data_IF_304456542325
#
_entry.id   IF_304456542325
#
_cell.length_a   1.000
_cell.length_b   1.000
_cell.length_c   1.000
_cell.angle_alpha   90.00
_cell.angle_beta   90.00
_cell.angle_gamma   90.00
#
_symmetry.space_group_name_H-M   'P 1'
#
loop_
_entity.id
_entity.type
_entity.pdbx_description
1 polymer ?
#
# COMPACT_ATOMS: atom_id res chain seq x y z
N UNK A 1 -8.32 24.00 -0.24
CA UNK A 1 -8.84 23.50 -2.05
C UNK A 1 -9.77 22.41 -2.00
N UNK A 2 -9.60 21.23 -1.65
CA UNK A 2 -10.24 19.86 -2.01
C UNK A 2 -11.70 20.14 -1.17
N UNK A 3 -12.10 20.39 -0.29
CA UNK A 3 -13.37 20.48 0.35
C UNK A 3 -14.22 21.44 -0.37
N UNK A 4 -13.86 22.81 -0.98
CA UNK A 4 -13.91 23.83 -1.52
C UNK A 4 -14.75 23.07 -3.05
N UNK A 5 -14.06 22.56 -3.48
CA UNK A 5 -14.29 21.70 -5.21
C UNK A 5 -15.42 20.90 -4.53
N UNK A 6 -15.11 19.82 -3.86
CA UNK A 6 -16.23 18.69 -2.91
C UNK A 6 -17.62 19.60 -3.06
N UNK A 7 -17.82 20.46 -2.16
CA UNK A 7 -19.13 21.61 -2.38
C UNK A 7 -19.76 21.86 -3.24
N UNK A 8 -18.28 22.31 -4.34
CA UNK A 8 -18.98 23.06 -5.47
C UNK A 8 -19.40 22.05 -6.33
N UNK A 9 -19.06 20.62 -6.27
CA UNK A 9 -19.27 19.87 -7.37
C UNK A 9 -20.23 18.55 -6.55
N UNK A 10 -20.87 18.74 -5.69
CA UNK A 10 -22.14 18.13 -4.81
C UNK A 10 -21.61 16.63 -4.62
N UNK A 11 -20.12 16.20 -4.75
CA UNK A 11 -19.45 14.92 -4.26
C UNK A 11 -20.04 14.08 -3.08
N UNK A 12 -20.46 14.90 -2.45
CA UNK A 12 -21.22 14.08 -0.75
C UNK A 12 -20.04 13.75 -0.02
N UNK A 13 -18.86 13.82 -0.54
CA UNK A 13 -17.41 13.19 0.63
C UNK A 13 -17.03 14.29 1.61
N UNK A 14 -17.57 15.16 1.89
CA UNK A 14 -17.09 16.19 2.91
C UNK A 14 -17.25 15.79 4.27
N UNK A 15 -18.08 14.85 4.68
CA UNK A 15 -17.92 14.39 5.81
C UNK A 15 -16.87 13.75 6.22
N UNK A 16 -16.71 12.54 5.01
CA UNK A 16 -15.91 11.67 5.41
C UNK A 16 -14.40 12.48 5.21
N UNK A 17 -13.85 13.40 4.35
CA UNK A 17 -13.07 14.70 4.15
C UNK A 17 -12.88 14.60 5.69
N UNK A 18 -13.65 15.45 6.45
CA UNK A 18 -13.58 16.01 7.25
C UNK A 18 -13.07 15.15 8.86
N UNK A 19 -13.90 13.83 8.97
CA UNK A 19 -13.56 12.92 9.66
C UNK A 19 -12.15 12.15 10.08
N UNK A 20 -11.90 12.13 8.22
CA UNK A 20 -10.33 11.50 8.09
C UNK A 20 -9.57 12.89 8.54
N UNK A 21 -9.41 14.09 8.45
CA UNK A 21 -8.46 15.21 8.57
C UNK A 21 -8.58 14.95 9.81
N UNK A 22 -9.92 14.97 10.39
CA UNK A 22 -9.91 15.09 12.38
C UNK A 22 -9.01 13.97 13.00
N UNK A 23 -9.38 12.85 12.34
CA UNK A 23 -8.94 11.73 12.20
C UNK A 23 -7.35 11.68 12.62
N UNK A 24 -6.79 12.28 11.04
CA UNK A 24 -5.37 12.17 10.86
C UNK A 24 -4.46 13.30 11.64
N UNK A 25 -5.01 14.64 12.41
CA UNK A 25 -4.59 15.39 13.19
C UNK A 25 -4.68 14.63 14.59
N UNK A 26 -5.71 14.09 14.82
CA UNK A 26 -5.63 13.35 16.15
C UNK A 26 -3.98 12.38 16.12
N UNK A 27 -4.40 11.32 15.31
CA UNK A 27 -3.26 10.80 15.01
C UNK A 27 -2.12 10.91 15.09
N UNK A 28 -1.62 12.25 14.60
CA UNK A 28 0.15 12.78 13.95
C UNK A 28 0.61 13.03 15.90
N UNK A 29 -1.01 14.15 16.45
CA UNK A 29 -0.27 14.07 17.78
C UNK A 29 -0.14 13.56 18.49
N UNK A 30 -0.71 12.14 18.87
CA UNK A 30 -0.79 10.86 19.12
C UNK A 30 0.50 10.37 19.03
N UNK A 31 0.81 10.02 18.12
CA UNK A 31 2.49 9.54 17.25
C UNK A 31 3.55 10.27 17.51
N UNK A 32 3.24 11.81 17.31
CA UNK A 32 4.68 12.56 18.10
C UNK A 32 4.84 12.07 19.43
N UNK A 33 4.18 11.85 20.42
CA UNK A 33 4.24 11.46 21.74
C UNK A 33 4.78 9.98 21.85
N UNK A 34 4.43 9.05 20.85
CA UNK A 34 4.62 7.59 20.70
C UNK A 34 6.25 6.99 20.10
N UNK A 35 6.45 8.18 19.07
CA UNK A 35 7.22 8.15 18.18
C UNK A 35 8.72 9.05 19.51
N UNK A 36 8.65 9.45 19.96
CA UNK A 36 9.94 9.95 21.62
C UNK A 36 9.79 8.70 21.95
N UNK A 37 8.96 7.76 22.50
CA UNK A 37 9.13 6.58 23.44
C UNK A 37 9.92 5.44 22.36
N UNK A 38 9.81 5.23 21.30
CA UNK A 38 9.78 4.41 20.35
C UNK A 38 11.18 4.40 19.88
N UNK A 39 11.81 6.27 19.62
CA UNK A 39 13.22 6.55 19.11
C UNK A 39 14.04 6.34 20.41
N UNK A 40 13.50 5.88 21.52
CA UNK A 40 14.27 5.83 22.67
C UNK A 40 14.93 3.82 22.63
N UNK A 41 14.45 3.23 21.98
CA UNK A 41 14.19 1.96 21.88
C UNK A 41 15.51 1.29 20.96
N UNK A 42 16.58 0.70 21.39
CA UNK A 42 17.70 0.50 20.96
C UNK A 42 17.76 -0.84 20.02
N UNK A 43 17.26 -1.39 21.28
CA UNK A 43 16.87 -3.16 20.87
C UNK A 43 16.19 -3.58 19.49
N UNK A 44 16.70 -4.49 18.54
CA UNK A 44 16.52 -4.53 16.93
C UNK A 44 14.76 -5.26 17.29
N UNK A 45 14.82 -5.96 18.28
CA UNK A 45 13.83 -7.41 18.41
C UNK A 45 12.60 -6.15 18.52
N UNK A 46 12.44 -5.32 18.98
CA UNK A 46 11.26 -4.37 19.03
C UNK A 46 11.16 -3.66 17.96
N UNK A 47 11.87 -2.93 17.15
CA UNK A 47 11.85 -2.22 16.00
C UNK A 47 11.51 -3.45 15.08
N UNK A 48 11.88 -4.62 14.75
CA UNK A 48 11.35 -5.59 14.09
C UNK A 48 9.84 -5.61 13.99
N UNK A 49 9.27 -5.86 15.74
CA UNK A 49 8.30 -5.92 15.45
C UNK A 49 7.52 -4.68 15.56
N UNK A 50 7.90 -3.52 15.99
CA UNK A 50 7.21 -2.37 15.44
C UNK A 50 6.41 -2.31 13.67
N UNK A 51 7.89 -2.80 12.90
CA UNK A 51 7.67 -2.75 11.68
C UNK A 51 6.76 -3.88 10.99
N UNK A 52 6.98 -4.84 12.00
CA UNK A 52 5.40 -6.11 11.83
C UNK A 52 4.64 -5.60 11.82
N UNK A 53 4.37 -4.68 12.78
CA UNK A 53 2.66 -4.46 12.99
C UNK A 53 2.69 -3.56 12.19
N UNK A 54 3.39 -2.20 11.78
CA UNK A 54 3.01 -1.99 10.77
C UNK A 54 2.34 -2.16 9.49
N UNK A 55 2.90 -3.51 9.27
CA UNK A 55 2.89 -4.26 7.91
C UNK A 55 1.81 -4.82 8.40
N UNK A 56 1.27 -5.28 9.21
CA UNK A 56 -0.30 -5.73 9.70
C UNK A 56 -1.18 -4.63 9.49
N UNK A 57 -1.09 -3.48 9.70
CA UNK A 57 -2.22 -2.26 9.78
C UNK A 57 -2.28 -1.98 8.04
N UNK A 58 -1.11 -2.20 7.57
CA UNK A 58 -1.02 -1.73 6.08
C UNK A 58 -1.99 -2.73 5.49
N UNK A 59 -1.59 -4.04 5.38
CA UNK A 59 -2.49 -5.35 5.32
C UNK A 59 -4.04 -5.22 5.38
N UNK A 60 -3.88 -5.17 6.94
CA UNK A 60 -5.72 -4.94 6.77
C UNK A 60 -6.20 -3.47 6.23
N UNK A 61 -5.61 -2.63 5.70
CA UNK A 61 -6.23 -1.42 5.28
C UNK A 61 -6.38 -1.53 3.52
N UNK A 62 -4.69 -2.40 3.05
CA UNK A 62 -4.81 -2.97 1.39
C UNK A 62 -6.33 -4.00 1.60
N UNK A 63 -5.79 -4.67 2.08
CA UNK A 63 -7.12 -5.55 2.52
C UNK A 63 -8.58 -5.33 2.02
N UNK A 64 -9.16 -4.75 2.79
CA UNK A 64 -10.42 -4.03 2.22
C UNK A 64 -10.75 -3.30 0.90
N UNK A 65 -9.59 -2.78 0.49
CA UNK A 65 -9.91 -3.01 -0.89
C UNK A 65 -10.08 -3.88 -2.24
N UNK A 66 -9.75 -5.43 -1.44
CA UNK A 66 -9.99 -6.33 -1.89
C UNK A 66 -11.00 -6.98 -1.79
N UNK A 67 -11.68 -6.68 -1.11
CA UNK A 67 -13.05 -7.69 0.07
C UNK A 67 -13.58 -8.76 -1.03
N UNK A 68 -13.76 -8.74 -2.17
CA UNK A 68 -14.01 -9.58 -2.82
C UNK A 68 -13.31 -10.94 -3.41
N UNK A 69 -12.20 -10.67 -3.29
CA UNK A 69 -11.00 -11.77 -3.23
C UNK A 69 -10.41 -12.42 -2.03
N UNK A 70 -10.84 -14.06 -2.44
CA UNK A 70 -10.56 -14.47 -1.11
C UNK A 70 -9.08 -14.31 -0.40
N UNK A 71 -9.05 -14.51 0.95
CA UNK A 71 -8.08 -14.08 1.87
C UNK A 71 -7.26 -13.12 1.33
N UNK A 72 -7.68 -11.65 1.01
CA UNK A 72 -6.93 -10.57 0.58
C UNK A 72 -6.20 -9.64 1.59
N UNK A 73 -6.67 -10.20 2.76
CA UNK A 73 -5.97 -9.35 4.01
C UNK A 73 -4.74 -10.28 3.67
N UNK A 74 -4.34 -11.60 3.95
CA UNK A 74 -3.11 -12.63 3.42
C UNK A 74 -2.41 -12.11 2.77
N UNK A 75 -3.10 -12.15 1.19
CA UNK A 75 -2.22 -11.45 0.05
C UNK A 75 -1.57 -9.98 0.49
N UNK A 76 -2.74 -9.37 1.07
CA UNK A 76 -1.88 -7.65 0.95
C UNK A 76 -0.84 -7.62 2.27
N UNK A 77 -1.18 -8.64 3.13
CA UNK A 77 0.11 -8.17 3.95
C UNK A 77 1.49 -9.19 3.84
N UNK A 78 1.32 -10.15 3.37
CA UNK A 78 2.29 -11.18 2.74
C UNK A 78 2.69 -10.02 1.06
N UNK A 79 2.18 -9.45 0.08
CA UNK A 79 2.97 -8.72 -0.30
C UNK A 79 3.62 -7.44 -0.35
N UNK A 80 3.05 -6.80 0.73
CA UNK A 80 3.77 -5.40 1.84
C UNK A 80 4.67 -5.80 2.65
N UNK A 81 4.88 -7.28 3.17
CA UNK A 81 5.90 -7.59 4.41
C UNK A 81 7.13 -8.18 3.26
N UNK A 82 6.37 -8.97 2.34
CA UNK A 82 7.69 -9.52 1.50
C UNK A 82 9.15 -8.21 0.57
N UNK A 83 7.97 -7.27 0.15
CA UNK A 83 8.43 -6.43 -0.45
C UNK A 83 9.15 -5.31 0.15
N UNK A 84 8.23 -5.42 1.70
CA UNK A 84 9.58 -4.45 2.55
C UNK A 84 10.59 -5.45 2.84
N UNK A 85 10.65 -6.72 3.10
CA UNK A 85 11.82 -6.99 3.23
C UNK A 85 12.94 -6.73 2.25
N UNK A 86 12.76 -7.17 1.45
CA UNK A 86 13.99 -7.09 0.18
C UNK A 86 13.98 -5.47 -0.06
N UNK A 87 13.24 -4.84 0.34
CA UNK A 87 13.78 -3.02 -0.15
C UNK A 87 14.27 -2.92 1.28
N UNK A 88 14.36 -3.44 2.83
CA UNK A 88 14.98 -3.16 3.52
C UNK A 88 16.73 -3.45 3.39
N UNK A 89 16.23 -5.16 2.71
CA UNK A 89 17.19 -5.53 2.86
C UNK A 89 18.43 -5.04 2.17
N UNK A 90 18.15 -4.38 0.56
CA UNK A 90 18.78 -3.96 -0.24
C UNK A 90 19.73 -2.73 0.42
N UNK A 91 18.81 -1.29 0.98
CA UNK A 91 19.33 -0.60 1.61
C UNK A 91 20.14 -0.53 2.43
N UNK A 92 20.31 -2.10 3.27
CA UNK A 92 21.23 -2.39 4.63
C UNK A 92 22.00 -2.68 3.88
N UNK A 93 22.19 -3.61 2.95
CA UNK A 93 23.15 -4.23 2.14
C UNK A 93 23.75 -3.02 1.56
N UNK A 94 23.45 -1.70 0.67
CA UNK A 94 23.97 -0.71 0.23
C UNK A 94 24.71 -0.01 1.37
N UNK A 95 24.57 -0.17 2.73
CA UNK A 95 24.89 0.74 3.87
C UNK A 95 23.79 2.62 3.84
N UNK A 96 22.92 2.13 3.62
CA UNK A 96 22.42 3.72 3.56
C UNK A 96 21.44 3.40 4.42
N UNK A 97 21.19 2.52 5.19
CA UNK A 97 20.53 2.29 6.33
C UNK A 97 21.27 2.01 7.90
N UNK A 98 21.24 2.67 8.79
CA UNK A 98 21.50 2.18 9.96
C UNK A 98 20.72 1.53 10.72
N UNK A 99 20.94 0.75 11.77
CA UNK A 99 20.03 -0.58 12.34
C UNK A 99 19.64 0.48 13.70
N UNK A 100 19.39 2.10 13.47
CA UNK A 100 18.99 2.66 14.77
C UNK A 100 17.54 3.05 14.60
N UNK A 101 16.79 3.26 15.39
CA UNK A 101 15.08 3.56 15.38
C UNK A 101 15.17 4.70 14.70
N UNK A 102 15.89 5.74 14.64
CA UNK A 102 15.83 7.13 14.06
C UNK A 102 15.61 6.82 12.44
N UNK A 103 16.63 5.78 12.17
CA UNK A 103 16.42 6.23 10.61
C UNK A 103 15.32 4.85 10.22
N UNK A 104 15.45 3.65 10.80
CA UNK A 104 14.66 2.35 10.37
C UNK A 104 13.61 2.97 10.53
N UNK A 105 12.44 3.53 11.37
CA UNK A 105 11.47 3.73 11.79
C UNK A 105 10.38 4.39 10.84
N UNK A 106 11.21 5.73 10.32
CA UNK A 106 10.45 6.48 9.43
C UNK A 106 10.62 6.31 8.15
N UNK A 107 12.23 5.41 7.12
CA UNK A 107 12.17 4.86 6.28
C UNK A 107 11.16 3.87 6.01
N UNK A 108 10.92 2.92 7.02
CA UNK A 108 9.65 1.63 7.45
C UNK A 108 8.32 1.99 7.21
N UNK A 109 8.09 3.33 7.27
CA UNK A 109 6.96 3.98 7.41
C UNK A 109 7.00 4.46 5.64
N UNK A 110 7.56 4.91 4.87
CA UNK A 110 7.78 5.35 3.94
C UNK A 110 7.49 4.04 3.03
N UNK A 111 8.52 3.03 3.10
CA UNK A 111 8.35 1.81 2.28
C UNK A 111 7.04 0.87 2.57
N UNK A 112 6.71 0.79 3.64
CA UNK A 112 5.14 -0.23 3.83
C UNK A 112 4.17 0.71 3.67
N UNK A 113 4.29 2.30 3.51
CA UNK A 113 3.47 3.15 3.35
C UNK A 113 2.80 3.07 1.33
N UNK A 114 4.20 3.14 0.70
CA UNK A 114 4.23 2.68 -0.69
C UNK A 114 4.13 1.82 -1.19
N UNK A 115 4.13 0.55 -0.09
CA UNK A 115 3.55 -0.64 -0.61
C UNK A 115 2.34 -0.95 -0.42
N UNK A 116 1.48 -0.04 0.44
CA UNK A 116 0.65 -0.50 0.83
C UNK A 116 -0.33 0.49 -0.20
N UNK A 117 0.10 1.61 -0.67
CA UNK A 117 -0.96 1.96 -1.97
C UNK A 117 -0.56 1.49 -2.96
N UNK A 118 0.74 0.45 -3.22
CA UNK A 118 0.33 -0.04 -4.90
C UNK A 118 -0.45 -1.11 -4.51
N UNK A 119 -0.38 -1.94 -3.23
CA UNK A 119 -1.09 -3.30 -3.20
C UNK A 119 -2.46 -2.66 -3.17
N UNK A 120 -2.93 -1.69 -2.63
CA UNK A 120 -4.31 -1.34 -2.63
C UNK A 120 -5.09 -1.12 -3.96
N UNK A 121 -4.29 -0.31 -4.74
CA UNK A 121 -4.29 -0.10 -6.21
C UNK A 121 -4.65 -1.51 -7.02
N UNK A 122 -3.57 -2.15 -6.99
CA UNK A 122 -3.52 -3.38 -7.34
C UNK A 122 -4.76 -4.33 -7.53
N UNK A 123 -5.03 -3.95 -6.02
CA UNK A 123 -6.51 -4.93 -5.61
C UNK A 123 -7.71 -4.25 -6.17
N UNK A 124 -7.65 -3.50 -5.96
CA UNK A 124 -8.70 -2.34 -6.68
C UNK A 124 -9.00 -2.69 -7.98
N UNK A 125 -7.70 -2.18 -8.89
CA UNK A 125 -7.86 -2.26 -10.24
C UNK A 125 -8.27 -4.22 -10.83
N UNK A 126 -7.60 -5.23 -10.12
CA UNK A 126 -8.39 -6.27 -10.40
C UNK A 126 -9.64 -6.48 -10.35
N UNK A 127 -10.07 -6.13 -9.14
CA UNK A 127 -11.83 -6.44 -9.31
C UNK A 127 -12.01 -6.04 -10.02
N UNK A 128 -11.94 -4.76 -10.88
CA UNK A 128 -12.32 -3.81 -12.20
C UNK A 128 -11.92 -4.89 -13.22
N UNK A 129 -10.85 -4.85 -13.31
CA UNK A 129 -10.47 -6.07 -14.33
C UNK A 129 -11.28 -7.39 -14.96
N UNK A 130 -11.87 -7.93 -13.44
CA UNK A 130 -12.44 -9.18 -13.65
C UNK A 130 -14.12 -8.97 -13.94
N UNK A 131 -14.67 -8.18 -13.22
CA UNK A 131 -15.47 -7.24 -13.95
C UNK A 131 -15.96 -7.05 -15.08
N UNK A 132 -15.09 -6.37 -15.84
CA UNK A 132 -15.07 -6.05 -17.19
C UNK A 132 -14.94 -7.05 -18.29
N UNK A 133 -13.80 -8.22 -17.75
CA UNK A 133 -13.74 -9.27 -18.46
C UNK A 133 -14.11 -10.61 -18.06
N UNK A 134 -15.50 -10.34 -17.03
CA UNK A 134 -16.40 -11.64 -16.91
C UNK A 134 -16.64 -12.14 -17.99
N UNK A 135 -17.40 -11.95 -19.06
CA UNK A 135 -17.96 -12.90 -20.18
C UNK A 135 -16.87 -13.75 -20.99
N UNK A 136 -15.49 -13.38 -21.26
CA UNK A 136 -14.36 -13.66 -21.34
C UNK A 136 -13.72 -14.65 -20.68
N UNK A 137 -13.59 -14.44 -19.59
CA UNK A 137 -13.24 -15.37 -18.16
C UNK A 137 -14.30 -16.66 -18.38
N UNK A 138 -16.02 -16.16 -18.33
CA UNK A 138 -16.74 -17.37 -17.99
C UNK A 138 -16.61 -18.29 -19.90
N UNK A 139 -16.40 -17.74 -20.37
CA UNK A 139 -16.08 -18.40 -22.09
C UNK A 139 -14.71 -19.59 -21.97
N UNK A 140 -13.85 -18.62 -21.20
CA UNK A 140 -12.66 -19.69 -21.29
C UNK A 140 -12.35 -20.42 -20.84
N UNK A 141 -13.57 -20.49 -19.49
CA UNK A 141 -14.12 -21.53 -18.52
C UNK A 141 -14.92 -22.87 -19.36
N UNK A 142 -15.65 -22.13 -19.58
CA UNK A 142 -15.95 -23.53 -20.71
C UNK A 142 -15.45 -24.03 -21.60
N UNK A 143 -14.75 -23.36 -22.29
CA UNK A 143 -13.65 -24.12 -23.10
C UNK A 143 -12.60 -24.93 -22.52
N UNK A 144 -12.51 -25.07 -20.97
CA UNK A 144 -11.98 -25.94 -20.56
C UNK A 144 -10.58 -25.18 -19.73
N UNK A 145 -10.48 -23.92 -20.01
CA UNK A 145 -9.46 -23.09 -19.08
C UNK A 145 -9.34 -23.63 -17.33
N UNK A 146 -8.08 -23.24 -16.86
CA UNK A 146 -7.94 -23.51 -15.67
C UNK A 146 -8.80 -21.79 -15.19
N UNK A 147 -9.04 -21.72 -14.17
CA UNK A 147 -9.44 -20.41 -13.55
C UNK A 147 -7.89 -19.47 -13.49
N UNK A 148 -6.93 -19.91 -13.13
CA UNK A 148 -5.94 -19.13 -13.51
C UNK A 148 -5.46 -18.55 -14.71
N UNK A 149 -5.57 -19.38 -15.98
CA UNK A 149 -5.46 -19.22 -17.46
C UNK A 149 -6.48 -17.96 -17.59
N UNK A 150 -7.92 -18.41 -17.12
CA UNK A 150 -8.74 -17.68 -17.46
C UNK A 150 -9.01 -16.40 -17.06
N UNK A 151 -8.46 -16.06 -15.88
CA UNK A 151 -8.03 -14.51 -15.40
C UNK A 151 -6.86 -14.08 -15.60
N UNK A 152 -6.01 -14.67 -16.08
CA UNK A 152 -4.29 -13.94 -16.05
C UNK A 152 -4.36 -12.73 -16.85
N UNK A 153 -5.37 -12.67 -17.81
CA UNK A 153 -4.95 -11.39 -18.73
C UNK A 153 -5.80 -9.82 -17.60
N UNK A 154 -6.76 -10.60 -16.76
CA UNK A 154 -7.32 -9.31 -16.13
C UNK A 154 -5.90 -9.19 -14.99
N UNK A 155 -5.29 -10.05 -14.17
CA UNK A 155 -3.99 -10.01 -13.51
C UNK A 155 -3.43 -8.93 -14.07
N UNK A 156 -2.72 -9.43 -15.22
CA UNK A 156 -1.80 -8.41 -16.02
C UNK A 156 -2.06 -7.00 -16.46
N UNK A 157 -3.38 -6.73 -16.52
CA UNK A 157 -3.49 -5.65 -16.54
C UNK A 157 -3.90 -4.94 -15.56
N UNK A 158 -4.38 -5.21 -14.23
CA UNK A 158 -4.54 -4.65 -12.89
C UNK A 158 -2.97 -4.57 -12.76
N UNK A 159 -2.04 -5.29 -12.61
CA UNK A 159 -1.06 -5.29 -12.09
C UNK A 159 -0.02 -3.83 -12.74
N UNK A 160 -0.28 -4.30 -14.10
CA UNK A 160 0.44 -3.24 -15.16
C UNK A 160 0.11 -1.56 -14.70
N UNK A 161 -1.88 -1.60 -14.63
CA UNK A 161 -2.64 -0.25 -14.48
C UNK A 161 -1.70 0.13 -12.93
N UNK A 162 -1.78 -0.47 -12.12
CA UNK A 162 -0.73 -0.20 -10.62
C UNK A 162 0.15 0.33 -10.50
N UNK A 163 1.15 -0.53 -11.50
CA UNK A 163 3.02 0.00 -11.70
C UNK A 163 2.75 1.63 -12.39
N UNK A 164 2.24 1.96 -13.26
CA UNK A 164 2.20 3.26 -13.78
C UNK A 164 2.76 4.20 -12.70
N UNK A 165 2.33 4.61 -11.46
CA UNK A 165 2.58 5.45 -10.88
C UNK A 165 3.89 5.57 -10.18
N UNK A 166 4.01 4.17 -9.87
CA UNK A 166 5.54 3.96 -9.51
C UNK A 166 6.63 4.11 -10.41
N UNK A 167 6.27 3.98 -11.57
CA UNK A 167 6.92 4.24 -13.06
C UNK A 167 7.43 4.97 -13.07
N UNK A 168 6.00 6.13 -12.73
CA UNK A 168 5.89 7.35 -13.38
C UNK A 168 7.08 8.34 -11.85
N UNK A 169 7.31 7.80 -11.03
CA UNK A 169 7.91 8.05 -9.69
C UNK A 169 9.36 8.41 -10.13
N UNK A 170 10.13 6.94 -10.26
CA UNK A 170 11.30 6.33 -10.55
C UNK A 170 11.49 7.33 -11.89
N UNK A 171 10.59 7.48 -12.60
CA UNK A 171 11.52 8.28 -13.82
C UNK A 171 11.96 9.93 -13.84
N UNK A 172 10.89 10.75 -12.65
CA UNK A 172 11.36 11.75 -11.73
C UNK A 172 12.05 11.96 -10.88
N UNK A 173 12.41 10.83 -10.54
CA UNK A 173 13.39 10.74 -9.15
C UNK A 173 14.81 11.70 -9.35
N UNK A 174 14.89 12.61 -8.78
CA UNK A 174 16.24 13.49 -8.92
C UNK A 174 15.91 14.74 -9.74
N UNK A 175 14.64 14.80 -10.56
CA UNK A 175 14.72 15.62 -11.30
C UNK A 175 13.54 17.11 -10.57
N UNK A 176 12.18 16.09 -10.25
CA UNK A 176 11.14 16.60 -9.62
C UNK A 176 10.70 16.17 -8.05
N UNK A 177 11.36 15.30 -7.84
CA UNK A 177 11.34 14.51 -6.27
C UNK A 177 12.82 15.04 -5.79
N UNK A 178 13.19 15.53 -5.14
CA UNK A 178 14.14 16.12 -4.11
C UNK A 178 14.06 15.23 -2.92
N UNK A 179 14.78 14.60 -2.17
CA UNK A 179 14.73 14.22 -0.97
C UNK A 179 14.74 15.10 0.18
#
# INVERSE_FOLDING_TARGET
GAILISLLNQLKMEREMFYSSLRATVQLIVMGFVLEMVLAIDEPLYLFLILLFMCAVAGTISGKRGREIPHSYWIAFAGIFLGSIVTFGVLYAAGVIQPEAQYAIPLGGMIIGNSMKASSLSLNRLIGELGHQRARIETLLALGASSRQAALDAVRQAVGAAMIPTVDTMKTVGLVHFP
#
